data_IF_266288138059
#
_entry.id   IF_266288138059
#
_cell.length_a   1.000
_cell.length_b   1.000
_cell.length_c   1.000
_cell.angle_alpha   90.00
_cell.angle_beta   90.00
_cell.angle_gamma   90.00
#
_symmetry.space_group_name_H-M   'P 1'
#
loop_
_entity.id
_entity.type
_entity.pdbx_description
1 polymer ?
#
# COMPACT_ATOMS: atom_id res chain seq x y z
N UNK A 1 9.28 11.63 -15.63
CA UNK A 1 7.95 11.30 -14.78
C UNK A 1 7.59 12.12 -13.95
N UNK A 2 6.38 11.90 -14.05
CA UNK A 2 5.20 13.10 -13.02
C UNK A 2 4.93 12.30 -12.11
N UNK A 3 5.15 12.51 -10.34
CA UNK A 3 5.16 11.57 -9.42
C UNK A 3 3.15 11.55 -8.91
N UNK A 4 3.27 10.36 -8.69
CA UNK A 4 1.57 10.25 -8.13
C UNK A 4 0.26 10.16 -9.07
N UNK A 5 0.73 9.98 -10.60
CA UNK A 5 -0.03 9.98 -11.86
C UNK A 5 0.15 9.00 -12.31
N UNK A 6 -1.28 8.89 -13.32
CA UNK A 6 -1.07 7.47 -14.50
C UNK A 6 -0.98 7.98 -15.33
N UNK A 7 -0.22 6.86 -16.66
CA UNK A 7 0.34 6.84 -17.52
C UNK A 7 -0.17 6.51 -18.69
N UNK A 8 -1.34 6.40 -18.93
CA UNK A 8 -2.59 5.90 -19.94
C UNK A 8 -4.01 6.52 -19.76
N UNK A 9 -4.84 6.38 -20.85
CA UNK A 9 -5.96 7.38 -21.16
C UNK A 9 -7.17 6.14 -20.15
N UNK A 10 -7.86 7.22 -19.33
CA UNK A 10 -8.48 6.08 -18.06
C UNK A 10 -9.75 5.99 -19.07
N UNK A 11 -10.48 4.93 -18.77
CA UNK A 11 -11.90 4.62 -19.56
C UNK A 11 -12.65 5.37 -17.62
N UNK A 12 -13.92 6.48 -18.78
CA UNK A 12 -13.76 7.65 -17.52
C UNK A 12 -15.29 6.17 -16.66
N UNK A 13 -15.87 5.55 -17.87
CA UNK A 13 -16.91 5.06 -17.36
C UNK A 13 -16.75 3.94 -16.38
N UNK A 14 -15.04 3.37 -15.81
CA UNK A 14 -14.53 2.46 -14.55
C UNK A 14 -14.26 3.56 -13.26
N UNK A 15 -14.45 5.03 -13.90
CA UNK A 15 -13.46 5.74 -12.60
C UNK A 15 -15.05 6.96 -12.35
N UNK A 16 -16.05 6.74 -12.61
CA UNK A 16 -16.91 7.19 -12.69
C UNK A 16 -17.52 7.31 -11.28
N UNK A 17 -18.04 6.19 -10.21
CA UNK A 17 -18.27 6.23 -8.89
C UNK A 17 -17.05 6.17 -8.05
N UNK A 18 -16.11 6.51 -8.67
CA UNK A 18 -15.02 6.60 -7.58
C UNK A 18 -14.68 7.74 -6.39
N UNK A 19 -14.51 7.42 -5.34
CA UNK A 19 -14.10 8.60 -4.37
C UNK A 19 -13.30 9.20 -4.68
N UNK A 20 -11.84 8.41 -4.88
CA UNK A 20 -10.50 8.56 -5.58
C UNK A 20 -10.12 8.38 -6.79
N UNK A 21 -10.56 9.85 -7.31
CA UNK A 21 -9.50 9.88 -8.86
C UNK A 21 -8.37 9.64 -9.04
N UNK A 22 -8.09 9.50 -9.99
CA UNK A 22 -6.00 9.50 -10.95
C UNK A 22 -6.00 10.71 -11.42
N UNK A 23 -4.93 11.29 -11.07
CA UNK A 23 -4.45 12.45 -11.61
C UNK A 23 -4.08 11.84 -13.53
N UNK A 24 -4.09 11.73 -14.64
CA UNK A 24 -3.03 11.08 -15.65
C UNK A 24 -1.84 12.45 -15.74
N UNK A 25 -0.91 11.69 -16.11
CA UNK A 25 -0.06 12.78 -16.85
C UNK A 25 0.13 13.55 -17.62
N UNK A 26 0.79 14.39 -17.25
CA UNK A 26 0.82 15.53 -18.75
C UNK A 26 1.38 15.02 -20.18
N UNK A 27 2.39 14.41 -19.66
CA UNK A 27 2.97 13.56 -21.10
C UNK A 27 2.08 12.50 -22.15
N UNK A 28 0.97 12.47 -21.46
CA UNK A 28 -0.13 11.54 -21.85
C UNK A 28 -1.48 12.41 -22.21
N UNK A 29 -1.52 13.48 -21.92
CA UNK A 29 -2.54 14.43 -22.27
C UNK A 29 -1.96 14.78 -23.70
N UNK A 30 -0.60 15.52 -23.45
CA UNK A 30 -0.40 16.11 -24.35
C UNK A 30 0.51 15.19 -25.45
N UNK A 31 0.97 14.02 -25.36
CA UNK A 31 1.79 12.83 -26.29
C UNK A 31 1.19 12.17 -26.97
N UNK A 32 0.02 11.87 -26.07
CA UNK A 32 -0.95 10.43 -26.91
C UNK A 32 -0.79 9.65 -25.85
N UNK A 33 -1.41 8.38 -26.25
CA UNK A 33 -1.45 6.84 -25.87
C UNK A 33 -0.59 6.12 -25.90
N UNK A 34 0.86 6.31 -25.44
CA UNK A 34 1.83 5.64 -25.80
C UNK A 34 1.42 3.87 -25.54
N UNK A 35 0.91 3.88 -24.74
CA UNK A 35 0.43 2.33 -24.14
C UNK A 35 -0.64 1.50 -25.17
N UNK A 36 -1.35 2.73 -26.05
CA UNK A 36 -1.83 2.25 -27.30
C UNK A 36 -1.17 1.72 -28.36
N UNK A 37 -0.13 2.60 -28.80
CA UNK A 37 1.42 2.48 -29.47
C UNK A 37 2.32 1.08 -29.42
N UNK A 38 2.18 0.77 -28.41
CA UNK A 38 3.20 -1.17 -27.87
C UNK A 38 1.92 -1.54 -27.76
N UNK A 39 0.68 -1.71 -27.81
CA UNK A 39 -0.10 -2.72 -28.13
C UNK A 39 -0.04 -2.96 -29.59
N UNK A 40 -0.32 -1.76 -30.76
CA UNK A 40 -0.69 -1.77 -31.72
C UNK A 40 0.71 -2.43 -32.37
N UNK A 41 2.09 -1.81 -31.84
CA UNK A 41 3.48 -2.96 -32.08
C UNK A 41 3.21 -4.41 -31.99
N UNK A 42 2.85 -4.55 -30.74
CA UNK A 42 2.56 -6.20 -30.25
C UNK A 42 1.82 -7.02 -31.19
N UNK A 43 0.46 -6.42 -31.74
CA UNK A 43 -0.31 -7.10 -32.05
C UNK A 43 0.44 -7.05 -33.93
N UNK A 44 0.94 -6.53 -34.27
CA UNK A 44 2.15 -5.86 -35.39
C UNK A 44 3.16 -7.83 -35.43
N UNK A 45 3.62 -7.87 -34.42
CA UNK A 45 4.56 -9.21 -33.84
C UNK A 45 5.28 -8.82 -33.35
N UNK A 46 4.84 -7.52 -32.92
CA UNK A 46 6.39 -7.18 -31.75
C UNK A 46 6.67 -7.77 -30.41
N UNK A 47 7.24 -7.44 -29.58
CA UNK A 47 7.52 -8.21 -28.41
C UNK A 47 6.05 -7.65 -27.66
N UNK A 48 6.07 -8.93 -26.52
CA UNK A 48 5.41 -9.08 -25.39
C UNK A 48 5.09 -8.09 -24.88
N UNK A 49 3.70 -7.06 -23.94
CA UNK A 49 4.21 -6.25 -23.68
C UNK A 49 3.81 -6.36 -21.87
N UNK A 50 4.32 -5.74 -21.11
CA UNK A 50 4.43 -5.79 -19.11
C UNK A 50 3.41 -4.33 -18.94
N UNK A 51 3.33 -3.84 -18.24
CA UNK A 51 2.70 -2.99 -17.36
C UNK A 51 3.19 -3.03 -15.88
N UNK A 52 3.99 -2.16 -15.57
CA UNK A 52 3.67 -1.82 -13.84
C UNK A 52 3.51 -1.11 -13.76
N UNK A 53 2.13 -1.22 -12.11
CA UNK A 53 1.65 0.03 -11.86
C UNK A 53 2.16 0.13 -10.47
N UNK A 54 1.83 1.09 -9.67
CA UNK A 54 2.40 1.81 -8.56
C UNK A 54 0.76 1.44 -7.62
N UNK A 55 0.51 0.51 -6.63
CA UNK A 55 -1.26 0.02 -6.17
C UNK A 55 -0.87 1.57 -4.88
N UNK A 56 -0.44 0.99 -4.31
CA UNK A 56 -0.89 2.02 -2.48
C UNK A 56 0.14 2.65 -2.55
N UNK A 57 1.06 3.20 -3.05
CA UNK A 57 2.18 3.88 -2.52
C UNK A 57 1.86 5.56 -3.38
N UNK A 58 1.39 6.04 -3.15
CA UNK A 58 1.42 7.37 -3.74
C UNK A 58 0.69 8.74 -2.79
N UNK A 59 1.69 9.54 -2.41
CA UNK A 59 1.95 10.83 -1.63
C UNK A 59 0.67 11.64 -1.79
N UNK A 60 0.65 11.96 -3.26
CA UNK A 60 0.11 12.87 -3.74
C UNK A 60 -1.58 12.43 -3.27
N UNK A 61 -1.93 10.99 -3.60
CA UNK A 61 -3.29 10.64 -2.94
C UNK A 61 -3.75 10.69 -1.85
N UNK A 62 -2.55 10.42 -1.20
CA UNK A 62 -2.64 10.40 0.49
C UNK A 62 -3.11 11.40 1.01
N UNK A 63 -2.21 12.57 0.67
CA UNK A 63 -2.09 14.01 0.94
C UNK A 63 -3.79 14.60 0.35
N UNK A 64 -4.66 14.32 -1.04
CA UNK A 64 -5.58 14.41 -1.24
C UNK A 64 -6.90 13.81 -0.15
N UNK A 65 -6.43 12.43 0.09
CA UNK A 65 -7.86 11.85 0.67
C UNK A 65 -7.15 11.08 2.22
N UNK A 66 -6.86 12.00 2.95
CA UNK A 66 -5.89 11.76 4.45
C UNK A 66 -6.52 10.29 5.26
N UNK A 67 -7.79 10.45 4.98
CA UNK A 67 -8.74 9.29 6.01
C UNK A 67 -8.88 8.11 4.90
N UNK A 68 -7.95 7.78 3.89
CA UNK A 68 -7.98 6.53 3.35
C UNK A 68 -6.24 6.16 3.39
N UNK A 69 -5.42 6.84 3.99
CA UNK A 69 -3.89 6.33 4.24
C UNK A 69 -3.76 5.39 5.92
N UNK A 70 -2.67 5.07 5.65
CA UNK A 70 -2.44 3.65 6.97
C UNK A 70 -1.78 5.09 8.50
N UNK A 71 -2.11 4.56 9.41
CA UNK A 71 -2.10 5.11 10.38
C UNK A 71 -1.10 4.89 11.95
N UNK A 72 -0.34 5.46 12.23
CA UNK A 72 0.78 4.43 13.01
C UNK A 72 -0.23 4.55 14.28
N UNK A 73 0.12 4.14 15.74
CA UNK A 73 0.09 3.58 16.86
C UNK A 73 -1.42 4.77 17.10
N UNK A 74 0.17 6.10 16.93
CA UNK A 74 -0.28 7.61 17.61
C UNK A 74 -2.02 8.23 16.48
N UNK A 75 -1.96 7.85 15.86
CA UNK A 75 -3.01 8.07 14.61
C UNK A 75 -2.45 9.08 13.66
N UNK A 76 -1.29 9.27 13.49
CA UNK A 76 -0.49 10.12 12.43
C UNK A 76 -0.39 9.70 10.99
N UNK A 77 -0.95 10.45 9.97
CA UNK A 77 -0.94 9.76 8.76
C UNK A 77 0.28 9.78 7.72
N UNK A 78 0.22 8.36 7.54
CA UNK A 78 1.87 8.07 6.84
C UNK A 78 0.78 8.77 5.54
N UNK A 79 1.08 9.84 4.67
CA UNK A 79 0.42 10.02 4.17
C UNK A 79 0.98 9.70 2.46
N UNK A 80 2.10 8.69 2.54
CA UNK A 80 2.66 7.86 1.12
C UNK A 80 1.93 6.66 0.80
N UNK A 81 1.32 5.66 1.95
CA UNK A 81 0.31 4.77 1.70
C UNK A 81 -0.86 4.71 1.90
N UNK A 82 -1.51 4.53 1.16
CA UNK A 82 -3.14 4.27 1.20
C UNK A 82 -3.44 2.92 1.73
N UNK A 83 -4.46 2.94 2.70
CA UNK A 83 -4.49 1.51 3.55
C UNK A 83 -5.16 0.32 2.69
N UNK A 84 -4.47 -0.77 2.70
CA UNK A 84 -4.76 -2.13 1.61
C UNK A 84 -6.69 -2.44 2.46
N UNK A 85 -6.82 -2.16 3.98
CA UNK A 85 -8.25 -2.17 4.37
C UNK A 85 -9.19 -1.13 3.85
N UNK A 86 -8.66 0.43 3.82
CA UNK A 86 -9.54 1.45 3.05
C UNK A 86 -10.36 0.80 2.27
N UNK A 87 -11.89 1.33 2.04
CA UNK A 87 -12.81 0.69 0.98
C UNK A 87 -12.27 1.20 -0.38
N UNK A 88 -12.43 2.95 -0.45
CA UNK A 88 -11.92 3.60 -1.50
C UNK A 88 -10.35 3.27 -1.89
N UNK A 89 -9.41 3.40 -1.22
CA UNK A 89 -8.55 2.75 -1.55
C UNK A 89 -8.12 1.38 -2.75
N UNK A 90 -9.03 -0.07 -1.98
CA UNK A 90 -9.39 -1.05 -2.90
C UNK A 90 -9.70 -0.51 -4.12
N UNK A 91 -11.22 0.11 -4.00
CA UNK A 91 -11.76 0.83 -5.26
C UNK A 91 -10.68 0.76 -6.07
N UNK A 92 -10.02 2.06 -6.28
CA UNK A 92 -9.01 2.73 -6.65
C UNK A 92 -8.15 1.71 -7.22
N UNK A 93 -7.93 0.98 -6.95
CA UNK A 93 -6.42 0.06 -7.11
C UNK A 93 -7.11 -1.07 -8.24
N UNK A 94 -8.41 -1.56 -8.07
CA UNK A 94 -9.03 -2.23 -8.84
C UNK A 94 -9.70 -1.94 -9.81
N UNK A 95 -10.22 -0.07 -9.72
CA UNK A 95 -10.37 0.41 -11.17
C UNK A 95 -8.98 0.50 -12.19
N UNK A 96 -8.32 0.72 -11.70
CA UNK A 96 -6.23 0.77 -12.08
C UNK A 96 -6.04 -0.25 -12.90
N UNK A 97 -6.29 -1.27 -12.31
CA UNK A 97 -5.87 -2.91 -13.19
C UNK A 97 -6.65 -3.14 -13.75
N UNK A 98 -8.22 -2.72 -13.38
CA UNK A 98 -9.50 -3.38 -14.83
C UNK A 98 -8.95 -2.23 -16.07
N UNK A 99 -9.05 -1.13 -15.46
CA UNK A 99 -8.72 -0.53 -16.60
C UNK A 99 -7.76 -0.79 -17.65
N UNK A 100 -6.62 -0.81 -17.09
CA UNK A 100 -5.31 -1.38 -18.16
C UNK A 100 -5.72 -2.17 -18.72
N UNK A 101 -5.48 -3.21 -17.71
CA UNK A 101 -5.93 -4.96 -18.44
C UNK A 101 -6.84 -4.96 -19.27
N UNK A 102 -7.86 -4.31 -19.40
CA UNK A 102 -9.09 -4.75 -20.17
C UNK A 102 -9.22 -3.35 -21.36
N UNK A 103 -8.28 -2.59 -21.04
CA UNK A 103 -8.28 -1.13 -22.05
C UNK A 103 -7.14 -1.68 -23.20
N UNK A 104 -5.82 -1.97 -22.53
CA UNK A 104 -4.54 -2.43 -23.47
C UNK A 104 -4.53 -4.04 -23.50
N UNK A 105 -4.69 -4.91 -22.84
CA UNK A 105 -4.74 -6.40 -22.87
C UNK A 105 -3.45 -6.76 -22.69
N UNK A 106 -2.35 -6.43 -21.63
CA UNK A 106 -0.74 -6.34 -21.81
C UNK A 106 -0.84 -8.07 -21.66
N UNK A 107 0.27 -8.76 -21.81
CA UNK A 107 0.76 -10.21 -21.55
C UNK A 107 1.32 -10.23 -20.42
N UNK A 108 1.32 -9.03 -19.27
CA UNK A 108 1.27 -9.28 -17.95
C UNK A 108 1.20 -7.82 -17.41
N UNK A 109 0.74 -7.33 -15.94
CA UNK A 109 0.66 -6.56 -15.49
C UNK A 109 1.51 -6.88 -14.20
N UNK A 110 2.20 -6.33 -13.85
CA UNK A 110 3.36 -5.94 -12.24
C UNK A 110 2.74 -5.13 -11.38
N UNK A 111 2.57 -5.91 -10.49
CA UNK A 111 2.09 -5.13 -9.09
C UNK A 111 2.68 -4.42 -8.14
N UNK A 112 3.43 -3.03 -7.98
CA UNK A 112 3.97 -2.78 -7.08
C UNK A 112 3.18 -2.24 -5.87
N UNK A 113 3.83 -2.41 -4.70
CA UNK A 113 3.15 -1.77 -3.23
C UNK A 113 1.46 -1.83 -3.17
N UNK A 114 1.43 -3.13 -3.28
CA UNK A 114 -0.29 -3.69 -3.24
C UNK A 114 -0.33 -3.78 -1.95
N UNK A 115 0.30 -3.19 -1.05
CA UNK A 115 0.69 -4.03 0.37
C UNK A 115 0.65 -2.63 1.54
N UNK A 116 0.87 -2.98 2.74
CA UNK A 116 1.52 -2.10 4.02
C UNK A 116 2.80 -1.48 3.66
N UNK A 117 3.41 -0.45 3.75
CA UNK A 117 4.78 0.14 3.51
C UNK A 117 5.80 0.20 4.94
N UNK A 118 7.11 0.17 5.14
CA UNK A 118 7.92 0.45 6.34
C UNK A 118 7.62 2.01 6.78
N UNK A 119 7.84 2.19 7.78
CA UNK A 119 8.20 3.46 8.25
C UNK A 119 9.02 4.43 7.52
N UNK A 120 10.56 3.78 7.79
CA UNK A 120 11.37 4.87 6.78
C UNK A 120 11.17 4.99 5.37
N UNK A 121 10.86 6.12 4.58
CA UNK A 121 10.62 6.56 3.73
C UNK A 121 11.21 7.87 2.85
N UNK A 122 12.74 7.95 3.55
CA UNK A 122 13.59 9.08 2.91
C UNK A 122 13.09 9.98 2.16
N UNK A 123 11.18 10.94 2.40
CA UNK A 123 10.95 12.04 1.54
C UNK A 123 11.04 12.89 2.71
N UNK A 124 11.13 14.22 1.85
CA UNK A 124 11.46 15.26 3.33
C UNK A 124 11.95 15.27 4.24
N UNK A 125 13.71 15.45 3.97
CA UNK A 125 13.93 15.48 5.15
C UNK A 125 14.12 14.67 6.09
N UNK A 126 13.91 13.22 6.27
CA UNK A 126 13.79 12.67 7.43
C UNK A 126 15.03 12.79 8.60
N UNK A 127 15.39 12.89 9.31
CA UNK A 127 16.65 13.35 10.11
C UNK A 127 16.53 12.56 11.68
N UNK A 128 16.77 11.02 11.31
CA UNK A 128 17.11 10.24 12.48
C UNK A 128 18.75 10.05 13.04
N UNK A 129 18.79 11.26 14.15
CA UNK A 129 20.41 11.47 14.03
C UNK A 129 20.86 10.44 15.09
N UNK A 130 20.55 9.61 15.85
CA UNK A 130 20.96 8.38 16.50
C UNK A 130 20.08 7.41 15.43
N UNK A 131 19.46 6.80 14.39
CA UNK A 131 18.71 5.69 14.01
C UNK A 131 17.37 5.17 14.81
N UNK A 132 16.15 4.24 13.92
CA UNK A 132 15.44 3.83 14.61
C UNK A 132 16.01 2.34 14.60
N UNK A 133 15.59 1.45 15.47
CA UNK A 133 16.07 0.22 16.14
C UNK A 133 15.55 -0.73 14.75
N UNK A 134 15.58 -1.80 14.49
CA UNK A 134 14.29 -2.44 13.75
C UNK A 134 13.09 -2.69 14.44
N UNK A 135 13.20 -2.89 15.89
CA UNK A 135 12.14 -3.12 16.15
C UNK A 135 10.92 -1.69 16.22
N UNK A 136 11.34 -0.87 16.13
CA UNK A 136 10.89 0.55 16.12
C UNK A 136 10.16 1.46 15.14
N UNK A 137 11.06 1.01 14.19
CA UNK A 137 10.84 0.68 12.71
C UNK A 137 9.65 0.14 12.20
N UNK A 138 9.53 -1.07 12.40
CA UNK A 138 8.80 -2.34 12.06
C UNK A 138 7.45 -1.46 12.74
N UNK A 139 7.42 -1.47 14.39
CA UNK A 139 6.28 -1.26 15.19
C UNK A 139 5.86 0.58 14.50
N UNK A 140 6.25 1.38 14.22
CA UNK A 140 6.27 2.46 14.17
C UNK A 140 5.19 2.24 12.32
N UNK A 141 5.73 1.26 11.29
CA UNK A 141 5.18 0.71 10.18
C UNK A 141 3.73 0.40 10.33
N UNK A 142 2.92 -0.14 11.38
CA UNK A 142 1.95 -0.83 11.95
C UNK A 142 0.89 0.39 11.70
N UNK A 143 -0.21 0.05 10.98
CA UNK A 143 -1.45 0.57 10.63
C UNK A 143 -2.67 0.29 11.82
N UNK A 144 -2.49 1.32 12.15
CA UNK A 144 -3.56 1.46 13.40
C UNK A 144 -5.02 2.52 12.97
N UNK A 145 -5.52 2.63 11.36
CA UNK A 145 -6.37 3.52 11.10
C UNK A 145 -8.13 2.62 10.87
N UNK A 146 -8.56 3.79 11.05
CA UNK A 146 -10.10 2.72 11.27
C UNK A 146 -10.66 1.87 10.60
N UNK A 147 -10.40 1.75 9.42
CA UNK A 147 -10.53 0.64 8.22
C UNK A 147 -10.20 -0.87 9.04
N UNK A 148 -8.49 -0.58 9.38
CA UNK A 148 -7.57 -1.82 9.58
C UNK A 148 -8.49 -2.37 10.77
N UNK A 149 -9.37 -1.32 11.97
CA UNK A 149 -9.52 -1.54 13.37
C UNK A 149 -10.38 -2.28 13.19
N UNK A 150 -11.94 -1.72 12.10
CA UNK A 150 -12.58 -2.13 12.28
C UNK A 150 -12.75 -3.54 11.40
N UNK A 151 -11.88 -3.95 10.46
CA UNK A 151 -12.03 -4.83 10.01
C UNK A 151 -10.86 -6.08 10.52
N UNK A 152 -10.00 -5.55 11.27
CA UNK A 152 -9.67 -7.03 12.54
C UNK A 152 -10.68 -7.15 13.49
N UNK A 153 -11.34 -6.41 13.99
CA UNK A 153 -12.77 -6.78 15.02
C UNK A 153 -13.96 -7.23 14.17
N UNK A 154 -13.92 -7.30 13.28
CA UNK A 154 -14.73 -8.34 12.12
C UNK A 154 -14.48 -10.01 11.77
N UNK A 155 -13.12 -10.01 12.49
CA UNK A 155 -11.86 -11.24 12.51
C UNK A 155 -11.90 -11.47 13.99
N UNK A 156 -12.57 -11.16 14.99
CA UNK A 156 -12.53 -11.01 15.88
C UNK A 156 -11.00 -10.94 16.33
N UNK A 157 -10.42 -10.05 16.02
CA UNK A 157 -8.69 -9.37 16.51
C UNK A 157 -9.27 -8.19 17.22
N UNK A 158 -8.67 -8.56 18.47
CA UNK A 158 -8.41 -7.23 19.55
C UNK A 158 -7.56 -5.99 18.92
N UNK A 159 -7.35 -5.51 17.58
CA UNK A 159 -6.63 -4.36 17.51
C UNK A 159 -6.08 -3.25 18.30
N UNK A 160 -7.36 -3.02 18.96
CA UNK A 160 -7.17 -1.77 20.21
C UNK A 160 -6.30 -2.05 21.35
N UNK A 161 -6.43 -3.23 21.64
CA UNK A 161 -5.33 -3.48 22.64
C UNK A 161 -3.88 -4.04 22.15
N UNK A 162 -3.27 -4.10 20.68
CA UNK A 162 -2.50 -4.30 19.84
C UNK A 162 -1.86 -2.75 19.85
N UNK A 163 -2.65 -2.07 19.56
CA UNK A 163 -2.40 -0.32 19.38
C UNK A 163 -1.74 -0.11 20.78
N UNK A 164 -2.87 -0.08 21.81
CA UNK A 164 -2.21 0.44 23.04
C UNK A 164 -0.74 0.02 23.42
N UNK A 165 -0.51 -1.42 23.37
CA UNK A 165 0.70 -1.72 23.31
C UNK A 165 1.62 -1.46 22.58
N UNK A 166 1.58 -1.09 21.16
CA UNK A 166 2.52 -0.74 20.53
C UNK A 166 2.66 0.53 20.95
N UNK A 167 1.65 1.48 21.19
CA UNK A 167 1.67 3.02 21.48
C UNK A 167 3.04 3.44 22.83
N UNK A 168 2.49 1.94 23.49
CA UNK A 168 3.20 2.12 24.55
C UNK A 168 4.79 2.52 25.07
N UNK A 169 4.90 0.98 24.15
CA UNK A 169 6.47 0.59 23.62
C UNK A 169 7.20 1.60 22.72
N UNK A 170 6.78 2.57 22.03
CA UNK A 170 6.87 3.60 21.46
C UNK A 170 7.47 4.55 22.21
N UNK A 171 6.35 5.28 22.95
CA UNK A 171 6.76 5.74 24.03
C UNK A 171 7.74 5.67 24.99
N UNK A 172 7.89 4.76 25.29
CA UNK A 172 8.80 4.11 26.06
C UNK A 172 9.69 4.20 25.30
N UNK A 173 10.73 3.77 24.17
CA UNK A 173 11.61 3.88 23.94
C UNK A 173 12.05 5.26 23.28
N UNK A 174 11.01 6.46 23.24
CA UNK A 174 11.39 7.91 23.07
C UNK A 174 11.61 8.57 24.47
N UNK A 175 11.20 7.85 25.30
CA UNK A 175 11.77 8.48 26.92
C UNK A 175 13.36 7.75 27.33
N UNK A 176 14.14 7.23 26.37
CA UNK A 176 15.20 6.78 26.53
C UNK A 176 16.38 8.01 26.62
N UNK A 177 17.41 7.60 27.39
CA UNK A 177 18.51 8.68 26.53
C UNK A 177 19.36 8.33 25.53
N UNK A 178 19.58 6.31 25.45
CA UNK A 178 20.12 5.87 24.35
C UNK A 178 19.28 4.82 23.73
N UNK A 179 19.01 4.57 22.56
CA UNK A 179 18.36 3.64 21.86
C UNK A 179 18.94 2.44 22.00
N UNK A 180 17.92 1.74 22.95
CA UNK A 180 18.50 0.09 22.97
C UNK A 180 17.71 -1.02 22.79
N UNK A 181 17.66 -2.03 22.28
CA UNK A 181 16.66 -3.12 21.37
C UNK A 181 15.97 -3.59 22.09
N UNK A 182 14.55 -3.71 22.54
CA UNK A 182 13.81 -4.51 23.58
C UNK A 182 13.91 -6.12 23.12
N UNK A 183 13.94 -6.36 21.52
CA UNK A 183 14.00 -7.30 21.06
C UNK A 183 15.29 -7.85 20.48
N UNK A 184 16.75 -8.67 21.10
CA UNK A 184 17.70 -8.64 20.34
C UNK A 184 17.72 -9.58 19.25
N UNK A 185 17.24 -10.59 18.74
CA UNK A 185 16.66 -11.00 18.03
C UNK A 185 16.10 -10.86 16.41
N UNK A 186 14.95 -9.69 16.90
CA UNK A 186 14.35 -9.19 16.17
C UNK A 186 15.40 -8.68 14.50
N UNK A 187 15.19 -8.70 13.34
CA UNK A 187 14.16 -9.30 12.86
C UNK A 187 13.87 -11.24 12.73
N UNK A 188 15.22 -11.16 12.96
CA UNK A 188 15.61 -12.72 12.62
C UNK A 188 14.68 -13.41 13.15
N UNK A 189 13.85 -13.42 14.15
CA UNK A 189 13.07 -14.08 14.84
C UNK A 189 11.92 -14.17 13.99
N UNK A 190 11.40 -12.95 13.67
CA UNK A 190 10.00 -12.67 12.66
C UNK A 190 9.10 -12.50 13.74
N UNK A 191 7.64 -12.92 13.59
CA UNK A 191 6.62 -12.41 14.32
C UNK A 191 6.56 -13.20 15.29
N UNK A 192 7.29 -14.56 15.30
CA UNK A 192 7.48 -15.04 16.83
C UNK A 192 7.94 -14.46 17.89
N UNK A 193 8.60 -13.38 17.43
CA UNK A 193 9.14 -12.47 18.45
C UNK A 193 7.92 -11.96 19.68
N UNK A 194 6.61 -12.03 18.61
CA UNK A 194 5.62 -10.80 19.52
C UNK A 194 4.67 -12.21 20.39
N UNK A 195 4.90 -13.54 20.43
CA UNK A 195 3.92 -14.89 20.83
C UNK A 195 3.76 -14.38 22.43
N UNK A 196 4.47 -13.96 23.39
CA UNK A 196 4.79 -13.35 24.48
C UNK A 196 3.36 -12.37 24.66
N UNK A 197 2.67 -11.62 23.43
CA UNK A 197 2.04 -10.41 23.64
C UNK A 197 0.68 -10.98 22.57
N UNK A 198 -0.33 -12.12 22.71
CA UNK A 198 -1.13 -12.50 22.10
C UNK A 198 -2.18 -11.23 21.25
N UNK A 199 -2.83 -10.60 22.00
CA UNK A 199 -3.14 -9.57 21.03
C UNK A 199 -2.76 -8.57 19.82
N UNK A 200 -1.49 -8.85 19.90
CA UNK A 200 -0.18 -7.74 18.91
C UNK A 200 0.12 -8.92 17.79
N UNK A 201 0.13 -10.09 18.67
CA UNK A 201 0.47 -11.52 17.71
C UNK A 201 -0.34 -11.45 16.52
N UNK A 202 -1.49 -11.75 17.63
CA UNK A 202 -2.83 -11.79 16.42
C UNK A 202 -3.33 -11.32 15.50
N UNK A 203 -2.86 -9.66 15.67
CA UNK A 203 -3.03 -8.47 15.19
C UNK A 203 -1.84 -8.40 13.91
N UNK A 204 -0.92 -8.80 13.81
CA UNK A 204 0.36 -9.09 12.94
C UNK A 204 0.41 -10.55 12.27
N UNK A 205 -0.50 -11.77 12.49
CA UNK A 205 -1.00 -12.79 11.77
C UNK A 205 -1.71 -12.25 11.12
N UNK A 206 -3.04 -11.22 11.06
CA UNK A 206 -3.94 -10.69 10.82
C UNK A 206 -3.71 -9.71 9.54
N UNK A 207 -2.58 -9.09 9.60
CA UNK A 207 -2.06 -8.07 8.68
C UNK A 207 -2.11 -8.69 7.21
N UNK A 208 -1.69 -10.38 6.81
CA UNK A 208 -1.38 -10.19 5.58
C UNK A 208 -3.07 -10.41 4.83
N UNK A 209 -4.01 -11.04 5.96
CA UNK A 209 -5.49 -10.80 5.30
C UNK A 209 -6.11 -9.48 4.22
N UNK A 210 -5.85 -8.28 4.84
CA UNK A 210 -5.60 -6.98 3.79
C UNK A 210 -4.99 -7.45 2.80
N UNK A 211 -3.91 -7.16 2.58
CA UNK A 211 -3.14 -7.85 1.51
C UNK A 211 -3.40 -9.05 0.58
N UNK A 212 -3.31 -9.82 1.17
CA UNK A 212 -4.02 -11.21 -0.02
C UNK A 212 -4.80 -11.16 -0.17
N UNK A 213 -6.18 -10.94 0.32
CA UNK A 213 -7.38 -10.58 -0.32
C UNK A 213 -7.56 -9.32 -1.27
N UNK A 214 -6.70 -8.13 -1.37
CA UNK A 214 -6.48 -7.04 -2.16
C UNK A 214 -6.23 -7.79 -3.69
N UNK A 215 -4.63 -8.87 -3.23
CA UNK A 215 -4.43 -9.17 -4.56
C UNK A 215 -5.08 -9.96 -5.52
N UNK A 216 -5.74 -11.60 -4.42
CA UNK A 216 -6.67 -11.89 -4.59
C UNK A 216 -8.05 -10.85 -5.87
N UNK A 217 -8.60 -10.16 -4.91
CA UNK A 217 -9.89 -8.82 -5.79
C UNK A 217 -8.67 -8.08 -7.06
N UNK A 218 -7.66 -8.09 -6.87
CA UNK A 218 -6.94 -7.70 -8.44
C UNK A 218 -7.02 -8.77 -9.44
N UNK A 219 -6.30 -9.72 -8.95
CA UNK A 219 -7.10 -11.02 -9.94
C UNK A 219 -7.99 -11.60 -10.81
N UNK A 220 -9.00 -10.89 -9.98
CA UNK A 220 -10.31 -11.26 -10.05
C UNK A 220 -10.83 -10.34 -11.15
N UNK A 221 -10.40 -9.16 -11.24
CA UNK A 221 -11.07 -7.67 -11.91
C UNK A 221 -9.89 -7.71 -13.17
N UNK A 222 -8.96 -8.35 -12.94
CA UNK A 222 -8.32 -8.29 -14.48
C UNK A 222 -8.59 -8.80 -15.80
N UNK A 223 -8.21 -8.94 -16.89
CA UNK A 223 -8.44 -9.18 -18.37
C UNK A 223 -7.99 -10.83 -17.82
N UNK A 224 -8.53 -11.43 -18.53
CA UNK A 224 -8.26 -13.33 -18.32
C UNK A 224 -6.93 -13.48 -18.98
N UNK A 225 -6.72 -12.74 -20.53
CA UNK A 225 -5.68 -13.00 -21.16
C UNK A 225 -4.32 -12.11 -20.75
N UNK A 226 -4.26 -11.55 -19.35
CA UNK A 226 -3.62 -10.83 -18.40
C UNK A 226 -2.92 -11.78 -17.29
N UNK A 227 -1.70 -11.58 -17.56
CA UNK A 227 -1.08 -12.51 -16.07
C UNK A 227 -0.54 -10.93 -15.35
N UNK A 228 -1.31 -11.59 -14.01
CA UNK A 228 -1.11 -10.60 -12.77
C UNK A 228 0.35 -11.10 -11.70
N UNK A 229 1.11 -10.60 -11.76
CA UNK A 229 2.29 -10.46 -11.03
C UNK A 229 2.73 -9.76 -9.55
#
# INVERSE_FOLDING_TARGET
PEDGTIYFKPTAARWADLVIQPKVAEMITEGGDVLADLIERREAGGLQVSCWTVCLHNTRLGMLYPQAVTRNAFGDPNYYNLCPSHPDARAYVRALVADVTHTYKPDRIELESPSFMGFAHEYHHEKDGVGLTPEDDFLLSLCFCPSCLARAARAGIEGQAARALVKQWIAEACERAVPERRFPEFPASGLDTFLPWPQLHAYLLWRFEPVTSLVAELREVADPGTNVL
#
